data_IF_946213443774
#
_entry.id   IF_946213443774
#
_cell.length_a   1.000
_cell.length_b   1.000
_cell.length_c   1.000
_cell.angle_alpha   90.00
_cell.angle_beta   90.00
_cell.angle_gamma   90.00
#
_symmetry.space_group_name_H-M   'P 1'
#
loop_
_entity.id
_entity.type
_entity.pdbx_description
1 polymer ?
#
# COMPACT_ATOMS: atom_id res chain seq x y z
N UNK A 1 -5.10 -12.71 6.29
CA UNK A 1 -4.45 -11.82 5.87
C UNK A 1 -5.19 -11.29 4.98
N UNK A 2 -5.45 -10.14 4.63
CA UNK A 2 -5.59 -9.03 3.01
C UNK A 2 -4.93 -8.32 2.34
N UNK A 3 -4.81 -8.31 1.05
CA UNK A 3 -4.29 -7.98 -0.05
C UNK A 3 -5.05 -6.79 -0.65
N UNK A 4 -4.43 -4.89 -0.29
CA UNK A 4 -5.28 -4.42 -1.18
C UNK A 4 -4.52 -3.68 -2.38
N UNK A 5 -5.03 -3.66 -3.22
CA UNK A 5 -4.34 -3.58 -4.70
C UNK A 5 -4.44 -2.20 -5.05
N UNK A 6 -3.46 -1.61 -5.36
CA UNK A 6 -4.15 -0.02 -6.24
C UNK A 6 -3.20 0.56 -7.33
N UNK A 7 -3.77 0.17 -8.18
CA UNK A 7 -3.46 0.82 -10.05
C UNK A 7 -3.77 1.69 -10.07
N UNK A 8 -3.10 2.37 -11.69
CA UNK A 8 -3.29 3.55 -12.06
C UNK A 8 -3.26 5.13 -11.61
N UNK A 9 -4.29 5.85 -10.86
CA UNK A 9 -4.63 6.73 -10.59
C UNK A 9 -4.37 6.44 -9.04
N UNK A 10 -5.21 4.99 -8.30
CA UNK A 10 -5.22 4.50 -6.91
C UNK A 10 -3.90 4.80 -6.32
N UNK A 11 -2.90 4.45 -6.91
CA UNK A 11 -1.91 4.31 -6.41
C UNK A 11 -0.86 5.68 -5.95
N UNK A 12 -1.18 6.29 -6.75
CA UNK A 12 -0.75 7.70 -5.62
C UNK A 12 -1.38 7.82 -5.04
N UNK A 13 -2.99 7.70 -4.93
CA UNK A 13 -3.78 8.32 -3.39
C UNK A 13 -3.15 6.97 -2.43
N UNK A 14 -2.93 5.94 -2.36
CA UNK A 14 -2.48 4.93 -1.21
C UNK A 14 -1.38 5.80 -1.13
N UNK A 15 -0.05 5.97 -2.13
CA UNK A 15 1.18 6.61 -1.90
C UNK A 15 0.92 7.95 -1.12
N UNK A 16 -0.04 8.98 -1.23
CA UNK A 16 -0.23 10.10 -0.26
C UNK A 16 -0.09 9.77 0.75
N UNK A 17 -1.76 9.09 0.90
CA UNK A 17 -2.40 8.59 2.57
C UNK A 17 -1.13 7.36 3.48
N UNK A 18 -0.10 7.00 2.73
CA UNK A 18 0.86 6.25 3.73
C UNK A 18 2.21 6.78 3.99
N UNK A 19 2.11 7.82 3.13
CA UNK A 19 3.58 8.56 3.00
C UNK A 19 3.72 10.12 3.12
N UNK A 20 2.73 10.89 3.00
CA UNK A 20 2.76 12.40 2.94
C UNK A 20 3.61 12.78 4.20
N UNK A 21 3.47 12.24 5.26
CA UNK A 21 4.37 12.28 6.43
C UNK A 21 5.70 12.34 6.48
N UNK A 22 6.47 11.72 5.56
CA UNK A 22 7.78 11.31 5.05
C UNK A 22 8.46 12.53 4.57
N UNK A 23 9.74 13.00 5.10
CA UNK A 23 10.32 13.95 4.65
C UNK A 23 10.52 13.65 3.37
N UNK A 24 10.38 14.62 2.56
CA UNK A 24 10.96 15.11 1.04
C UNK A 24 9.70 13.71 0.11
N UNK A 25 8.83 13.44 0.81
CA UNK A 25 7.77 12.81 -0.52
C UNK A 25 7.61 13.45 -1.52
N UNK A 26 7.55 12.72 -2.40
CA UNK A 26 7.07 12.94 -3.45
C UNK A 26 6.33 12.10 -4.48
N UNK A 27 4.99 12.33 -5.24
CA UNK A 27 4.21 11.06 -5.66
C UNK A 27 4.62 10.40 -6.49
N UNK A 28 5.94 11.72 -7.41
CA UNK A 28 6.13 10.95 -8.61
C UNK A 28 7.16 10.32 -8.74
N UNK A 29 7.85 9.76 -7.36
CA UNK A 29 8.74 8.88 -6.90
C UNK A 29 8.09 7.32 -6.67
N UNK A 30 6.00 7.46 -7.34
CA UNK A 30 5.98 6.04 -7.37
C UNK A 30 5.12 5.69 -8.94
N UNK A 31 5.90 6.80 -9.73
CA UNK A 31 5.51 6.50 -11.27
C UNK A 31 6.09 4.90 -11.51
N UNK A 32 7.19 5.11 -11.26
CA UNK A 32 7.92 3.47 -11.95
C UNK A 32 7.32 2.60 -11.26
N UNK A 33 6.52 2.15 -10.17
CA UNK A 33 6.09 1.13 -9.72
C UNK A 33 4.23 0.88 -10.39
N UNK A 34 3.86 -0.19 -11.28
CA UNK A 34 2.69 -0.73 -11.81
C UNK A 34 1.60 -0.50 -10.93
N UNK A 35 1.72 -1.11 -9.63
CA UNK A 35 1.06 -0.92 -8.96
C UNK A 35 1.46 -1.05 -6.96
N UNK A 36 0.86 -0.36 -6.28
CA UNK A 36 1.33 -0.37 -5.09
C UNK A 36 0.20 -1.71 -4.34
N UNK A 37 0.63 -2.53 -3.65
CA UNK A 37 0.15 -3.27 -2.57
C UNK A 37 -0.05 -3.17 -1.00
N UNK A 38 -1.02 -3.33 -0.62
CA UNK A 38 -0.60 -2.79 1.35
C UNK A 38 -1.12 -4.05 1.30
N UNK A 39 0.02 -5.33 1.92
CA UNK A 39 -0.62 -6.07 3.05
C UNK A 39 -0.99 -6.12 3.92
N UNK A 40 -2.67 -6.74 4.57
CA UNK A 40 -2.71 -6.18 5.94
C UNK A 40 -2.87 -7.66 6.79
N UNK A 41 -2.08 -7.54 8.12
CA UNK A 41 -2.86 -8.94 8.63
C UNK A 41 -3.08 -8.60 9.52
N UNK A 42 -3.61 -9.71 10.07
CA UNK A 42 -4.66 -10.23 11.27
C UNK A 42 -4.52 -9.35 12.35
N UNK A 43 -3.15 -8.94 12.89
CA UNK A 43 -2.93 -8.42 14.04
C UNK A 43 -2.70 -7.22 14.29
N UNK A 44 -3.15 -6.12 13.09
CA UNK A 44 -3.40 -5.05 12.14
C UNK A 44 -2.04 -4.37 12.29
N UNK A 45 -1.22 -5.07 11.90
CA UNK A 45 0.38 -4.66 11.34
C UNK A 45 -0.05 -4.61 9.81
N UNK A 46 0.68 -4.10 8.90
CA UNK A 46 1.05 -3.94 7.20
C UNK A 46 2.26 -3.36 6.85
N UNK A 47 2.50 -3.99 5.90
CA UNK A 47 3.67 -3.71 5.15
C UNK A 47 2.79 -2.80 3.70
N UNK A 48 3.69 -2.42 2.98
CA UNK A 48 3.64 -1.73 1.74
C UNK A 48 4.83 -2.06 0.38
N UNK A 49 4.20 -2.39 -0.48
CA UNK A 49 5.17 -3.30 -1.50
C UNK A 49 4.89 -2.12 -2.70
N UNK A 50 6.13 -1.81 -3.93
CA UNK A 50 5.65 -1.36 -4.96
C UNK A 50 5.69 -2.43 -5.87
N UNK A 51 4.91 -2.75 -6.67
CA UNK A 51 4.94 -3.79 -7.71
C UNK A 51 5.82 -3.33 -9.28
N UNK A 52 6.47 -4.44 -9.01
CA UNK A 52 7.09 -4.12 -10.82
C UNK A 52 6.47 -5.17 -11.39
N UNK A 53 7.46 -5.24 -12.97
CA UNK A 53 6.42 -5.68 -14.25
C UNK A 53 7.22 -7.25 -13.85
N UNK A 54 8.08 -7.67 -13.38
CA UNK A 54 9.18 -8.82 -12.98
C UNK A 54 9.20 -9.09 -11.57
N UNK A 55 9.14 -7.69 -10.62
CA UNK A 55 9.59 -7.70 -8.79
C UNK A 55 8.78 -6.88 -8.68
N UNK A 56 9.28 -7.04 -7.08
CA UNK A 56 8.31 -6.20 -5.54
C UNK A 56 9.52 -5.59 -5.15
N UNK A 57 9.34 -4.67 -4.57
CA UNK A 57 10.09 -3.70 -3.68
C UNK A 57 9.49 -3.19 -2.24
N UNK A 58 9.87 -3.82 -1.29
CA UNK A 58 9.07 -3.26 -0.12
C UNK A 58 9.51 -1.48 0.20
N UNK A 59 8.51 -1.25 0.31
CA UNK A 59 8.22 0.37 0.80
C UNK A 59 8.19 0.86 1.99
N UNK A 60 7.24 0.00 2.71
CA UNK A 60 7.68 0.13 3.95
C UNK A 60 7.64 -1.02 4.55
N UNK A 61 8.58 -1.89 5.64
CA UNK A 61 8.52 -3.13 6.56
C UNK A 61 6.99 -3.19 7.09
N UNK A 62 6.68 -4.62 7.79
CA UNK A 62 5.78 -4.55 8.67
C UNK A 62 5.51 -3.65 9.74
N UNK A 63 4.75 -2.93 9.81
CA UNK A 63 4.67 -1.95 11.39
C UNK A 63 2.98 -2.07 11.44
N UNK A 64 2.82 -1.62 12.90
CA UNK A 64 1.52 -1.00 13.51
C UNK A 64 1.40 0.22 12.30
N UNK A 65 -0.43 -0.17 12.73
CA UNK A 65 -1.33 0.95 11.57
C UNK A 65 -1.96 2.06 13.49
N UNK A 66 -1.28 2.95 13.88
CA UNK A 66 -1.71 3.65 15.07
C UNK A 66 -2.76 4.87 14.89
N UNK A 67 -2.81 4.49 13.47
CA UNK A 67 -3.55 5.41 12.61
C UNK A 67 -4.98 4.90 11.65
N UNK A 68 -5.20 3.83 11.88
CA UNK A 68 -6.00 3.30 10.89
C UNK A 68 -6.16 3.52 9.28
N UNK A 69 -4.75 3.97 8.86
CA UNK A 69 -4.55 3.99 7.49
C UNK A 69 -5.35 2.95 6.25
N UNK A 70 -4.50 1.41 6.78
CA UNK A 70 -5.20 0.68 6.08
C UNK A 70 -7.10 0.58 5.44
N UNK A 71 -7.59 1.01 7.10
CA UNK A 71 -9.24 0.69 7.12
C UNK A 71 -9.41 1.98 6.13
N UNK A 72 -8.75 3.18 6.36
CA UNK A 72 -9.02 4.60 5.17
C UNK A 72 -8.49 4.04 3.79
N UNK A 73 -7.61 2.87 3.41
CA UNK A 73 -7.03 2.66 2.42
C UNK A 73 -8.09 2.28 1.50
N UNK A 74 -8.58 1.25 2.56
CA UNK A 74 -9.58 0.00 1.75
C UNK A 74 -10.73 0.70 0.87
N UNK A 75 -11.74 1.54 0.96
CA UNK A 75 -11.87 2.60 0.17
C UNK A 75 -11.91 2.82 -1.47
N UNK A 76 -10.54 2.97 -1.41
CA UNK A 76 -9.52 3.64 -2.18
C UNK A 76 -8.87 1.90 -3.36
N UNK A 77 -9.13 1.25 -2.46
CA UNK A 77 -8.91 0.01 -3.58
C UNK A 77 -9.09 -0.52 -4.39
N UNK A 78 -8.46 -0.77 -5.48
CA UNK A 78 -8.86 -1.35 -7.04
C UNK A 78 -9.53 -3.18 -6.79
N UNK A 79 -8.56 -3.50 -5.82
CA UNK A 79 -9.06 -5.23 -5.21
C UNK A 79 -8.86 -5.31 -4.07
N UNK A 80 -9.35 -6.16 -3.46
CA UNK A 80 -9.55 -6.82 -1.96
C UNK A 80 -9.03 -8.24 -2.40
N UNK A 81 -7.99 -8.85 -1.95
CA UNK A 81 -7.45 -9.98 -2.17
C UNK A 81 -7.53 -10.93 -0.59
N UNK A 82 -8.35 -11.70 -0.36
CA UNK A 82 -8.29 -12.26 1.15
C UNK A 82 -7.86 -13.90 0.73
N UNK A 83 -6.87 -14.30 1.83
CA UNK A 83 -5.84 -15.31 1.52
C UNK A 83 -6.88 -16.03 2.70
N UNK A 84 -7.70 -17.07 1.65
CA UNK A 84 -8.77 -17.68 2.28
C UNK A 84 -7.81 -19.42 2.96
N UNK A 85 -7.75 -19.17 3.82
CA UNK A 85 -6.77 -20.64 5.15
C UNK A 85 -7.51 -22.20 4.36
#
# INVERSE_FOLDING_TARGET
>A
MKRLLFHGEHKFRAAELFFHDKPRFRVEDYIPYIALEVVWQDDGRFSIWGDLDDDAVLLQDTSHDPRHLVEHALPLADGVEEDAD
#
